data_IF_814441933411
#
_entry.id   IF_814441933411
#
_cell.length_a   1.000
_cell.length_b   1.000
_cell.length_c   1.000
_cell.angle_alpha   90.00
_cell.angle_beta   90.00
_cell.angle_gamma   90.00
#
_symmetry.space_group_name_H-M   'P 1'
#
loop_
_entity.id
_entity.type
_entity.pdbx_description
1 polymer ?
#
# COMPACT_ATOMS: atom_id res chain seq x y z
N UNK A 1 -15.67 -57.44 30.44
CA UNK A 1 -16.83 -57.78 30.13
C UNK A 1 -17.44 -56.79 30.62
N UNK A 2 -18.36 -55.72 30.13
CA UNK A 2 -18.83 -54.57 30.11
C UNK A 2 -19.76 -54.58 28.86
N UNK A 3 -21.24 -53.96 28.94
CA UNK A 3 -21.94 -54.52 27.75
C UNK A 3 -21.79 -53.91 26.45
N UNK A 4 -22.09 -54.17 24.87
CA UNK A 4 -22.97 -53.50 24.02
C UNK A 4 -24.48 -53.38 24.54
N UNK A 5 -24.70 -51.96 24.07
CA UNK A 5 -26.23 -51.59 23.39
C UNK A 5 -26.39 -49.96 23.36
N UNK A 6 -26.88 -49.52 22.31
CA UNK A 6 -27.97 -49.76 21.05
C UNK A 6 -27.85 -48.96 20.61
N UNK A 7 -28.40 -49.14 19.48
CA UNK A 7 -28.95 -48.45 17.42
C UNK A 7 -30.20 -47.82 17.84
N UNK A 8 -29.72 -46.43 17.50
CA UNK A 8 -30.95 -45.63 17.91
C UNK A 8 -31.20 -44.46 16.19
N UNK A 9 -31.72 -45.80 15.21
CA UNK A 9 -32.18 -44.58 13.86
C UNK A 9 -33.49 -44.20 14.31
N UNK A 10 -33.99 -42.98 13.61
CA UNK A 10 -34.87 -42.58 13.44
C UNK A 10 -34.79 -41.57 12.47
N UNK A 11 -35.62 -41.92 11.81
CA UNK A 11 -35.72 -40.95 9.64
C UNK A 11 -36.93 -40.00 10.56
N UNK A 12 -36.84 -38.62 10.48
CA UNK A 12 -38.43 -37.48 10.24
C UNK A 12 -37.78 -37.33 8.48
N UNK A 13 -38.45 -37.77 8.00
CA UNK A 13 -39.21 -36.95 6.51
C UNK A 13 -40.00 -35.97 7.29
N UNK A 14 -39.10 -34.69 6.85
CA UNK A 14 -40.32 -33.58 6.69
C UNK A 14 -40.20 -32.74 5.45
N UNK A 15 -41.41 -32.85 4.96
CA UNK A 15 -41.72 -32.35 3.41
C UNK A 15 -41.60 -30.91 3.22
N UNK A 16 -41.24 -30.94 1.98
CA UNK A 16 -40.69 -29.38 0.95
C UNK A 16 -42.18 -29.74 0.91
N UNK A 17 -42.83 -27.99 1.58
CA UNK A 17 -43.63 -27.06 0.56
C UNK A 17 -43.12 -26.33 0.21
N UNK A 18 -43.24 -26.32 -1.32
CA UNK A 18 -43.06 -25.57 -2.09
C UNK A 18 -44.39 -23.94 -2.22
N UNK A 19 -44.09 -23.12 -1.81
CA UNK A 19 -45.04 -22.20 -1.85
C UNK A 19 -45.06 -21.29 -2.75
N UNK A 20 -45.30 -21.19 -4.77
CA UNK A 20 -45.20 -20.39 -5.16
C UNK A 20 -45.88 -18.91 -5.38
N UNK A 21 -45.76 -18.03 -5.52
CA UNK A 21 -46.17 -16.74 -6.09
C UNK A 21 -46.73 -15.69 -5.11
N UNK A 22 -46.13 -14.81 -5.23
CA UNK A 22 -46.48 -13.56 -5.03
C UNK A 22 -46.19 -12.18 -5.77
N UNK A 23 -46.95 -11.43 -6.69
CA UNK A 23 -46.56 -10.39 -7.53
C UNK A 23 -45.95 -9.68 -7.18
N UNK A 24 -45.03 -9.35 -7.52
CA UNK A 24 -44.27 -7.77 -7.39
C UNK A 24 -45.34 -6.64 -7.74
N UNK A 25 -45.08 -5.58 -6.65
CA UNK A 25 -45.72 -4.29 -6.96
C UNK A 25 -44.83 -3.40 -8.24
N UNK A 26 -45.43 -3.75 -9.47
CA UNK A 26 -45.69 -2.65 -10.98
C UNK A 26 -45.08 -1.02 -9.76
N UNK A 27 -44.05 -1.06 -10.51
CA UNK A 27 -43.12 0.08 -11.09
C UNK A 27 -42.97 0.81 -11.64
N UNK A 28 -44.36 1.44 -12.26
CA UNK A 28 -44.75 2.25 -13.21
C UNK A 28 -43.82 3.43 -13.23
N UNK A 29 -42.56 2.92 -13.84
CA UNK A 29 -41.14 4.12 -14.27
C UNK A 29 -42.25 4.87 -15.52
N UNK A 30 -42.27 6.13 -15.44
CA UNK A 30 -42.53 7.11 -16.70
C UNK A 30 -41.86 6.82 -17.87
N UNK A 31 -42.31 6.47 -19.03
CA UNK A 31 -41.52 6.89 -20.63
C UNK A 31 -41.08 8.12 -20.31
N UNK A 32 -40.16 8.86 -19.92
CA UNK A 32 -39.81 10.29 -20.41
C UNK A 32 -39.66 10.13 -21.61
N UNK A 33 -40.30 10.46 -22.85
CA UNK A 33 -40.02 10.41 -24.20
C UNK A 33 -38.94 11.80 -23.81
N UNK A 34 -37.66 11.48 -24.74
CA UNK A 34 -36.46 12.60 -25.18
C UNK A 34 -36.53 12.82 -26.55
N UNK A 35 -37.15 13.81 -26.38
CA UNK A 35 -37.10 14.96 -27.65
C UNK A 35 -35.64 15.35 -28.44
N UNK A 36 -35.48 14.72 -29.40
CA UNK A 36 -34.62 14.38 -30.35
C UNK A 36 -33.98 15.60 -31.28
N UNK A 37 -34.74 16.89 -30.83
CA UNK A 37 -34.42 17.97 -31.62
C UNK A 37 -34.23 19.53 -30.56
N UNK A 38 -32.94 19.36 -30.26
CA UNK A 38 -31.84 20.60 -30.05
C UNK A 38 -30.64 20.48 -29.68
N UNK A 39 -29.52 19.86 -30.44
CA UNK A 39 -28.24 20.00 -30.64
C UNK A 39 -27.93 21.85 -31.05
N UNK A 40 -27.94 22.28 -30.30
CA UNK A 40 -27.20 23.60 -30.65
C UNK A 40 -25.79 24.01 -30.26
N UNK A 41 -25.24 24.08 -31.55
CA UNK A 41 -23.44 23.85 -31.37
C UNK A 41 -23.43 25.17 -30.78
N UNK A 42 -22.32 25.20 -29.68
CA UNK A 42 -21.46 26.13 -28.70
C UNK A 42 -20.38 25.56 -28.77
N UNK A 43 -19.49 26.43 -30.06
CA UNK A 43 -18.08 26.32 -30.76
C UNK A 43 -17.26 26.92 -29.52
N UNK A 44 -15.82 25.51 -29.26
CA UNK A 44 -15.56 26.07 -28.22
C UNK A 44 -13.86 27.10 -28.59
N UNK A 45 -14.27 28.14 -27.81
CA UNK A 45 -13.35 29.71 -28.29
C UNK A 45 -12.22 29.13 -27.60
N UNK A 46 -10.90 29.23 -28.79
CA UNK A 46 -9.28 29.24 -28.70
C UNK A 46 -9.00 30.49 -27.39
N UNK A 47 -8.26 29.51 -26.62
CA UNK A 47 -7.55 30.59 -25.48
C UNK A 47 -6.20 30.46 -26.26
N UNK A 48 -5.68 31.60 -26.51
CA UNK A 48 -4.51 31.72 -27.25
C UNK A 48 -3.02 31.76 -26.48
N UNK A 49 -2.54 30.75 -26.30
CA UNK A 49 -1.27 30.64 -25.54
C UNK A 49 -0.25 31.49 -25.89
N UNK A 50 0.42 32.36 -25.17
CA UNK A 50 1.87 33.37 -25.45
C UNK A 50 2.96 32.43 -25.85
N UNK A 51 3.16 33.66 -27.41
CA UNK A 51 4.29 32.55 -27.99
C UNK A 51 6.20 32.97 -27.41
N UNK A 52 6.90 32.26 -27.93
CA UNK A 52 7.98 32.38 -27.58
C UNK A 52 8.69 33.20 -28.87
N UNK A 53 9.06 33.96 -28.46
CA UNK A 53 9.74 34.95 -29.23
C UNK A 53 11.42 35.28 -28.84
N UNK A 54 12.45 34.32 -29.42
CA UNK A 54 13.74 34.42 -29.42
C UNK A 54 14.41 35.10 -30.71
N UNK A 55 14.77 36.18 -30.40
CA UNK A 55 15.82 37.11 -31.27
C UNK A 55 16.36 38.31 -30.73
N UNK A 56 17.61 39.20 -30.49
CA UNK A 56 17.77 40.12 -30.49
C UNK A 56 18.94 40.34 -29.69
N UNK A 57 20.03 39.97 -30.19
CA UNK A 57 21.90 41.04 -29.89
C UNK A 57 21.69 42.18 -29.88
N UNK A 58 22.78 42.84 -28.39
CA UNK A 58 23.15 43.65 -29.41
C UNK A 58 24.33 44.24 -27.54
N UNK A 59 25.58 43.96 -27.32
CA UNK A 59 26.50 44.68 -26.55
C UNK A 59 26.50 45.76 -26.19
N UNK A 60 27.59 45.98 -25.14
CA UNK A 60 28.59 46.47 -25.03
C UNK A 60 29.38 46.34 -23.28
N UNK A 61 30.72 45.70 -23.49
CA UNK A 61 31.95 46.39 -22.44
C UNK A 61 31.54 45.92 -21.08
N UNK A 62 32.25 45.38 -20.44
CA UNK A 62 34.37 45.65 -20.37
C UNK A 62 34.83 44.55 -19.88
N UNK A 63 36.14 44.28 -20.52
CA UNK A 63 37.46 43.95 -19.52
C UNK A 63 37.35 42.28 -19.41
N UNK A 64 38.29 41.54 -20.00
CA UNK A 64 39.41 41.23 -20.13
C UNK A 64 40.42 40.74 -19.47
N UNK A 65 41.10 39.82 -18.40
CA UNK A 65 42.23 39.23 -18.13
C UNK A 65 42.65 37.49 -18.70
N UNK A 66 43.65 37.52 -19.31
CA UNK A 66 44.19 36.39 -20.07
C UNK A 66 45.43 35.41 -19.14
N UNK A 67 45.78 34.17 -19.15
CA UNK A 67 45.74 33.40 -18.28
C UNK A 67 47.04 33.13 -18.48
N UNK A 68 47.85 31.77 -17.66
CA UNK A 68 49.16 31.37 -17.95
C UNK A 68 49.95 31.62 -16.52
N UNK A 69 50.62 31.22 -15.90
CA UNK A 69 51.88 29.75 -15.65
C UNK A 69 51.91 29.19 -14.82
N UNK A 70 52.00 27.85 -14.94
CA UNK A 70 52.26 26.17 -13.92
C UNK A 70 53.88 26.28 -12.97
N UNK A 71 53.90 25.78 -12.55
CA UNK A 71 54.12 25.68 -11.27
C UNK A 71 55.37 25.22 -10.32
N UNK A 72 55.54 25.02 -9.42
CA UNK A 72 56.87 24.33 -8.77
C UNK A 72 57.10 24.67 -7.06
N UNK A 73 57.44 23.86 -5.87
CA UNK A 73 57.60 23.63 -4.99
C UNK A 73 58.11 24.56 -4.26
N UNK A 74 58.54 24.46 -2.63
CA UNK A 74 58.69 23.73 -1.74
C UNK A 74 58.52 23.88 -0.15
N UNK A 75 58.20 22.59 0.47
CA UNK A 75 58.18 22.51 1.48
C UNK A 75 59.67 22.72 2.48
N UNK A 76 60.16 23.05 3.82
CA UNK A 76 59.08 22.64 5.16
C UNK A 76 59.15 23.70 6.25
N UNK A 77 58.67 23.24 7.47
CA UNK A 77 59.70 23.93 8.87
C UNK A 77 58.79 25.11 9.51
N UNK A 78 58.07 25.36 10.69
CA UNK A 78 58.84 25.06 12.09
C UNK A 78 57.48 24.88 13.24
N UNK A 79 57.47 23.87 13.87
CA UNK A 79 56.83 23.68 15.39
C UNK A 79 57.24 24.14 16.35
N UNK A 80 56.32 24.35 17.66
CA UNK A 80 56.90 23.86 18.67
C UNK A 80 55.28 23.49 19.28
N UNK A 81 54.50 22.87 20.12
CA UNK A 81 53.86 22.10 20.86
C UNK A 81 54.30 22.71 22.28
N UNK A 82 54.10 22.32 23.39
CA UNK A 82 52.98 21.32 23.82
C UNK A 82 52.48 21.20 25.28
N UNK A 83 51.42 20.33 25.19
CA UNK A 83 50.80 20.41 26.22
C UNK A 83 49.39 21.04 26.96
N UNK A 84 48.34 20.60 26.70
CA UNK A 84 47.79 19.70 28.08
C UNK A 84 46.09 18.59 27.85
N UNK A 85 46.29 18.34 28.67
CA UNK A 85 45.15 16.71 28.08
C UNK A 85 43.99 17.45 28.65
N UNK A 86 42.74 16.80 28.16
CA UNK A 86 41.92 16.81 28.55
C UNK A 86 41.39 15.24 28.08
N UNK A 87 41.12 14.55 28.37
CA UNK A 87 40.43 13.56 28.24
C UNK A 87 38.94 13.37 28.41
N UNK A 88 38.77 13.38 26.72
CA UNK A 88 36.80 13.46 27.04
C UNK A 88 36.19 12.41 25.67
N UNK A 89 36.54 11.29 26.96
CA UNK A 89 36.14 10.10 26.66
C UNK A 89 34.58 10.09 25.47
N UNK A 90 34.69 9.43 24.20
CA UNK A 90 33.47 9.61 23.42
C UNK A 90 32.21 8.91 23.88
N UNK A 91 31.36 9.68 24.35
CA UNK A 91 30.30 9.64 25.05
C UNK A 91 29.47 8.62 24.48
N UNK A 92 29.57 6.99 24.56
CA UNK A 92 28.68 5.70 24.12
C UNK A 92 27.81 6.23 23.57
N UNK A 93 27.13 6.45 22.88
CA UNK A 93 25.78 6.35 22.45
C UNK A 93 25.32 4.88 22.31
N UNK A 94 24.59 4.46 23.45
CA UNK A 94 23.85 3.04 23.33
C UNK A 94 23.38 3.13 22.37
N UNK A 95 23.53 2.76 20.60
CA UNK A 95 22.32 2.15 20.35
C UNK A 95 21.93 1.08 20.53
N UNK A 96 20.59 0.89 20.36
CA UNK A 96 19.90 -0.52 20.89
C UNK A 96 20.14 -1.16 19.94
N UNK A 97 20.43 -2.88 20.38
CA UNK A 97 21.03 -3.93 19.49
C UNK A 97 20.49 -3.67 18.10
N UNK A 98 21.08 -3.56 17.06
CA UNK A 98 20.20 -3.78 15.80
C UNK A 98 19.40 -5.09 15.63
N UNK A 99 18.29 -5.52 15.40
CA UNK A 99 18.30 -6.84 15.06
C UNK A 99 19.20 -7.56 14.47
N UNK A 100 19.67 -8.94 14.65
CA UNK A 100 20.28 -9.71 13.99
C UNK A 100 19.64 -10.10 12.59
N UNK A 101 19.94 -9.85 11.22
CA UNK A 101 19.58 -10.81 9.90
C UNK A 101 18.90 -12.10 10.68
N UNK A 102 19.42 -12.91 10.95
CA UNK A 102 19.07 -14.29 11.69
C UNK A 102 17.34 -14.06 12.07
N UNK A 103 17.12 -12.97 13.04
CA UNK A 103 16.03 -12.76 13.82
C UNK A 103 14.73 -12.16 12.88
N UNK A 104 15.26 -11.38 11.87
CA UNK A 104 14.03 -11.06 10.97
C UNK A 104 13.71 -11.57 10.10
N UNK A 105 15.05 -12.40 9.48
CA UNK A 105 14.16 -13.74 8.19
C UNK A 105 13.70 -14.52 9.12
N UNK A 106 13.72 -14.80 10.77
CA UNK A 106 12.37 -15.58 11.11
C UNK A 106 11.12 -15.13 11.26
N UNK A 107 11.29 -14.26 11.86
CA UNK A 107 9.99 -13.30 11.95
C UNK A 107 9.62 -13.08 10.43
N UNK A 108 10.02 -13.10 9.61
CA UNK A 108 9.51 -13.10 8.38
C UNK A 108 8.98 -14.31 7.77
N UNK A 109 9.32 -15.44 7.96
CA UNK A 109 8.87 -16.50 7.32
C UNK A 109 7.70 -17.23 8.16
N UNK A 110 7.91 -16.30 9.77
CA UNK A 110 6.35 -16.75 10.28
C UNK A 110 5.14 -15.81 10.11
N UNK A 111 5.72 -15.25 9.05
CA UNK A 111 4.50 -13.94 8.92
C UNK A 111 3.72 -14.56 7.13
N UNK A 112 4.57 -15.24 6.24
CA UNK A 112 4.65 -15.82 5.20
C UNK A 112 3.04 -16.65 5.51
N UNK A 113 2.48 -16.63 4.41
CA UNK A 113 1.08 -17.08 4.28
C UNK A 113 -0.08 -16.25 3.70
N UNK A 114 -1.22 -16.64 3.79
CA UNK A 114 -1.93 -15.93 3.60
C UNK A 114 -3.25 -15.52 4.64
N UNK A 115 -3.75 -14.56 4.62
CA UNK A 115 -4.29 -13.62 5.46
C UNK A 115 -5.78 -12.86 5.30
N UNK A 116 -6.58 -13.37 5.86
CA UNK A 116 -8.27 -12.96 4.82
C UNK A 116 -8.83 -12.18 6.17
N UNK A 117 -9.60 -10.89 5.71
CA UNK A 117 -9.95 -9.86 6.52
C UNK A 117 -11.06 -10.64 7.67
N UNK A 118 -11.14 -10.39 9.13
CA UNK A 118 -12.07 -10.87 9.74
C UNK A 118 -13.42 -11.06 9.60
N UNK A 119 -14.36 -12.02 9.41
CA UNK A 119 -15.60 -11.86 9.14
C UNK A 119 -16.11 -11.91 7.85
N UNK A 120 -15.15 -12.07 6.71
CA UNK A 120 -15.29 -11.94 5.43
C UNK A 120 -15.97 -12.75 4.89
N UNK A 121 -16.96 -14.33 5.73
CA UNK A 121 -17.61 -14.88 4.68
C UNK A 121 -19.19 -13.64 4.90
N UNK A 122 -18.91 -12.89 5.91
CA UNK A 122 -20.30 -12.44 6.03
C UNK A 122 -20.47 -10.75 5.24
N UNK A 123 -19.33 -10.65 4.53
CA UNK A 123 -18.92 -9.17 3.69
C UNK A 123 -19.38 -9.28 2.17
N UNK A 124 -19.78 -8.46 1.80
CA UNK A 124 -19.77 -8.35 -0.05
C UNK A 124 -18.70 -7.82 -0.36
N UNK A 125 -18.16 -7.39 0.05
CA UNK A 125 -16.48 -7.01 -0.42
C UNK A 125 -15.66 -6.86 1.35
N UNK A 126 -14.63 -7.51 0.77
CA UNK A 126 -13.72 -8.21 1.58
C UNK A 126 -11.68 -8.07 1.31
N UNK A 127 -10.91 -7.90 2.08
CA UNK A 127 -10.03 -8.08 1.41
C UNK A 127 -8.83 -8.85 1.97
N UNK A 128 -7.94 -9.40 1.38
CA UNK A 128 -7.01 -11.21 1.70
C UNK A 128 -5.26 -9.75 1.22
N UNK A 129 -4.36 -10.65 2.04
CA UNK A 129 -3.44 -10.40 2.08
C UNK A 129 -2.76 -11.97 1.66
N UNK A 130 -1.51 -12.06 0.53
CA UNK A 130 0.00 -12.82 0.52
C UNK A 130 0.70 -12.23 1.00
N UNK A 131 1.70 -12.78 2.34
CA UNK A 131 2.86 -12.61 2.09
C UNK A 131 3.89 -13.26 2.39
N UNK A 132 4.97 -13.79 1.13
CA UNK A 132 6.39 -13.82 1.32
C UNK A 132 7.41 -13.64 0.78
N UNK A 133 8.45 -13.98 0.71
CA UNK A 133 10.25 -13.12 0.62
C UNK A 133 10.29 -12.24 0.66
N UNK A 134 9.58 -11.01 2.02
CA UNK A 134 10.00 -9.90 1.98
C UNK A 134 9.09 -8.79 1.45
N UNK A 135 7.81 -9.40 0.95
CA UNK A 135 6.67 -8.94 0.20
C UNK A 135 5.15 -9.27 0.81
N UNK A 136 4.36 -8.13 0.87
CA UNK A 136 3.13 -8.04 1.07
C UNK A 136 2.05 -7.60 -0.03
N UNK A 137 1.03 -8.74 -0.54
CA UNK A 137 0.31 -8.22 -1.83
C UNK A 137 -1.39 -8.10 -0.79
N UNK A 138 -1.85 -7.02 -1.43
CA UNK A 138 -3.26 -7.19 -0.76
C UNK A 138 -4.04 -7.09 -2.01
N UNK A 139 -5.07 -8.46 -1.76
CA UNK A 139 -6.50 -8.10 -2.74
C UNK A 139 -8.04 -7.44 -2.37
N UNK A 140 -8.34 -6.96 -3.48
CA UNK A 140 -9.85 -6.21 -2.84
C UNK A 140 -10.38 -7.34 -3.35
N UNK A 141 -11.35 -8.05 -2.72
CA UNK A 141 -12.46 -9.15 -3.55
C UNK A 141 -14.21 -7.75 -3.28
N UNK A 142 -14.44 -8.11 -4.54
CA UNK A 142 -15.69 -6.97 -4.54
C UNK A 142 -17.11 -8.17 -5.18
N UNK A 143 -18.12 -7.49 -5.30
CA UNK A 143 -19.05 -8.48 -5.09
C UNK A 143 -19.36 -9.79 -5.10
N UNK A 144 -19.28 -10.04 -3.90
CA UNK A 144 -18.92 -11.66 -3.01
C UNK A 144 -18.10 -12.34 -3.91
N UNK A 145 -16.62 -11.82 -4.17
CA UNK A 145 -15.50 -12.88 -5.04
C UNK A 145 -15.84 -12.76 -6.66
N UNK A 146 -16.79 -12.25 -7.01
CA UNK A 146 -16.78 -12.24 -8.54
C UNK A 146 -15.78 -11.10 -9.45
N UNK A 147 -14.75 -10.45 -8.66
CA UNK A 147 -14.07 -9.57 -8.99
C UNK A 147 -13.36 -9.32 -8.16
N UNK A 148 -11.95 -9.42 -8.42
CA UNK A 148 -11.01 -9.31 -7.25
C UNK A 148 -9.66 -8.42 -8.25
N UNK A 149 -8.76 -7.43 -7.51
CA UNK A 149 -8.10 -6.34 -8.13
C UNK A 149 -7.23 -6.42 -6.75
N UNK A 150 -5.96 -6.02 -7.30
CA UNK A 150 -5.21 -5.60 -6.41
C UNK A 150 -5.35 -4.11 -5.85
N UNK A 151 -5.17 -4.40 -4.39
CA UNK A 151 -5.08 -3.10 -3.49
C UNK A 151 -3.95 -2.31 -3.08
N UNK A 152 -3.08 -3.57 -3.13
CA UNK A 152 -1.45 -3.10 -2.59
C UNK A 152 -0.84 -3.80 -2.76
N UNK A 153 0.71 -3.84 -3.57
CA UNK A 153 1.55 -4.62 -3.29
C UNK A 153 3.14 -3.79 -3.14
N UNK A 154 3.96 -4.38 -2.53
CA UNK A 154 5.23 -3.77 -1.62
C UNK A 154 5.87 -4.44 -0.84
N UNK A 155 6.98 -4.14 -0.17
CA UNK A 155 7.83 -4.19 0.86
C UNK A 155 7.37 -4.69 2.10
N UNK A 156 7.53 -5.76 2.96
CA UNK A 156 7.13 -6.12 4.02
C UNK A 156 8.16 -6.56 4.83
N UNK A 157 8.54 -6.07 6.03
CA UNK A 157 9.76 -6.70 7.29
C UNK A 157 9.14 -7.23 8.28
N UNK A 158 8.76 -8.11 8.76
CA UNK A 158 8.77 -8.43 10.13
C UNK A 158 9.50 -7.89 11.07
N UNK A 159 8.72 -7.90 12.11
CA UNK A 159 9.25 -8.14 13.67
C UNK A 159 8.81 -9.15 14.52
N UNK A 160 10.02 -9.26 15.85
CA UNK A 160 9.23 -10.38 16.74
C UNK A 160 8.24 -9.60 17.58
N UNK A 161 7.10 -10.48 17.54
CA UNK A 161 5.89 -9.82 18.56
C UNK A 161 4.82 -8.88 17.99
N UNK A 162 4.60 -7.50 18.64
CA UNK A 162 3.75 -6.08 17.88
C UNK A 162 4.52 -5.36 17.22
N UNK A 163 4.41 -5.14 16.32
CA UNK A 163 4.93 -3.73 15.31
C UNK A 163 4.48 -3.37 14.19
N UNK A 164 5.14 -1.91 14.15
CA UNK A 164 4.49 -1.13 13.05
C UNK A 164 5.70 -1.33 11.98
N UNK A 165 4.50 -1.35 10.34
CA UNK A 165 6.23 -1.64 8.93
C UNK A 165 5.33 -0.71 7.96
N UNK A 166 6.27 0.25 7.61
CA UNK A 166 6.32 1.45 6.25
C UNK A 166 6.59 0.40 5.33
N UNK A 167 5.37 -0.41 4.50
CA UNK A 167 5.38 -0.82 3.39
C UNK A 167 6.32 0.32 1.71
N UNK A 168 6.51 0.26 1.41
CA UNK A 168 7.49 0.99 -0.38
C UNK A 168 6.33 0.24 -1.08
N UNK A 169 5.67 1.32 -1.79
CA UNK A 169 4.61 0.59 -3.27
C UNK A 169 5.68 -0.58 -4.49
N UNK A 170 5.03 -1.81 -4.99
CA UNK A 170 5.03 -1.61 -6.27
C UNK A 170 4.22 -1.55 -7.02
N UNK A 171 4.96 -0.05 -8.18
CA UNK A 171 4.17 0.65 -8.84
C UNK A 171 4.14 -0.21 -10.15
N UNK A 172 4.54 -0.94 -10.74
CA UNK A 172 4.72 -1.91 -11.50
C UNK A 172 3.27 -2.53 -11.55
N UNK A 173 3.17 -3.38 -10.00
CA UNK A 173 1.69 -4.45 -9.95
C UNK A 173 0.85 -3.27 -9.94
N UNK A 174 0.78 -2.47 -9.61
CA UNK A 174 -0.78 -1.86 -9.18
C UNK A 174 -0.96 -0.87 -10.26
N UNK A 175 -0.10 -0.48 -11.75
CA UNK A 175 -0.14 0.22 -12.82
C UNK A 175 -1.67 -0.07 -13.61
N UNK A 176 -2.42 -1.00 -13.05
CA UNK A 176 -3.56 -1.48 -13.85
C UNK A 176 -4.51 -1.74 -13.02
N UNK A 177 -4.23 -1.58 -11.30
CA UNK A 177 -5.36 -2.10 -10.62
C UNK A 177 -6.55 -0.71 -10.30
N UNK A 178 -7.56 -0.58 -10.90
CA UNK A 178 -8.51 0.34 -10.71
C UNK A 178 -9.06 1.00 -9.31
N UNK A 179 -8.57 0.31 -8.07
CA UNK A 179 -8.68 0.43 -6.49
C UNK A 179 -7.49 0.43 -5.99
N UNK A 180 -6.67 0.41 -6.45
CA UNK A 180 -5.07 0.27 -5.90
C UNK A 180 -4.92 1.66 -4.74
N UNK A 181 -4.44 1.58 -4.05
CA UNK A 181 -4.09 2.78 -3.00
C UNK A 181 -3.03 3.60 -3.70
N UNK A 182 -3.59 5.10 -3.64
CA UNK A 182 -2.48 5.92 -4.95
C UNK A 182 -1.28 6.53 -3.41
N UNK A 183 -0.75 5.72 -3.00
CA UNK A 183 0.03 5.92 -1.49
C UNK A 183 1.58 5.28 -2.40
N UNK A 184 2.38 5.91 -1.72
CA UNK A 184 3.67 5.78 -2.06
C UNK A 184 4.05 4.91 -0.55
N UNK A 185 3.57 4.83 0.50
CA UNK A 185 3.72 4.33 1.72
C UNK A 185 2.42 3.89 2.47
N UNK A 186 2.37 2.46 2.85
CA UNK A 186 1.30 2.06 3.47
C UNK A 186 1.55 1.48 4.85
N UNK A 187 1.25 2.14 6.13
CA UNK A 187 1.46 1.27 7.40
C UNK A 187 0.92 -0.22 7.90
N UNK A 188 1.50 -0.56 7.82
CA UNK A 188 1.15 -2.29 8.46
C UNK A 188 1.30 -2.25 9.89
N UNK A 189 0.12 -2.91 10.48
CA UNK A 189 0.51 -3.50 12.05
C UNK A 189 0.10 -4.87 12.60
N UNK A 190 1.07 -5.14 13.36
CA UNK A 190 0.89 -6.25 13.59
C UNK A 190 0.45 -6.25 15.16
N UNK A 191 -0.35 -6.42 15.91
CA UNK A 191 -0.90 -6.48 16.77
C UNK A 191 -1.71 -7.81 17.10
N UNK A 192 -1.44 -8.95 18.23
CA UNK A 192 -2.20 -10.02 18.92
C UNK A 192 -1.86 -10.97 17.95
N UNK A 193 -1.72 -10.57 16.90
CA UNK A 193 -1.82 -11.95 15.78
C UNK A 193 -2.54 -11.57 14.66
N UNK A 194 -2.63 -10.08 15.15
CA UNK A 194 -4.15 -9.63 14.10
C UNK A 194 -3.15 -8.23 12.68
N UNK A 195 -3.12 -8.62 11.43
CA UNK A 195 -2.44 -7.61 10.66
C UNK A 195 -3.88 -6.34 10.25
N UNK A 196 -3.22 -4.95 10.45
CA UNK A 196 -4.63 -4.21 10.05
C UNK A 196 -3.36 -2.90 9.33
N UNK A 197 -4.46 -2.39 8.46
CA UNK A 197 -3.80 -1.13 7.40
C UNK A 197 -5.20 -0.46 7.51
N UNK A 198 -5.20 1.19 7.39
CA UNK A 198 -6.21 1.89 6.50
C UNK A 198 -6.63 1.67 5.31
N UNK A 199 -7.99 1.62 4.71
CA UNK A 199 -8.36 1.37 3.37
C UNK A 199 -9.41 2.82 3.04
N UNK A 200 -8.81 3.68 2.58
CA UNK A 200 -9.97 4.56 1.62
C UNK A 200 -10.50 3.85 0.46
N UNK A 201 -11.61 4.04 0.93
CA UNK A 201 -12.77 4.14 -0.54
C UNK A 201 -14.00 5.15 -0.35
N UNK A 202 -14.20 5.54 -1.68
CA UNK A 202 -15.66 6.84 -1.73
C UNK A 202 -15.55 7.51 -0.42
N UNK A 203 -14.07 8.43 -0.02
CA UNK A 203 -14.15 9.75 0.83
C UNK A 203 -14.12 8.72 2.56
N UNK A 204 -14.37 7.72 2.63
CA UNK A 204 -14.46 6.75 3.96
C UNK A 204 -13.41 6.22 4.17
N UNK A 205 -12.91 6.26 5.26
CA UNK A 205 -11.62 5.12 5.67
C UNK A 205 -12.09 4.20 6.97
N UNK A 206 -11.46 2.82 6.25
CA UNK A 206 -11.89 2.07 7.35
C UNK A 206 -10.67 1.16 7.67
N UNK A 207 -10.53 0.52 8.90
CA UNK A 207 -9.08 -0.36 9.30
C UNK A 207 -9.43 -1.59 9.03
N UNK A 208 -8.98 -2.10 8.37
CA UNK A 208 -8.84 -3.60 8.01
C UNK A 208 -8.23 -4.14 8.84
N UNK A 209 -9.10 -5.57 9.09
CA UNK A 209 -7.80 -6.35 10.25
C UNK A 209 -7.92 -7.66 9.40
N UNK A 210 -6.79 -8.19 9.12
CA UNK A 210 -6.81 -9.93 8.41
C UNK A 210 -5.78 -10.29 9.74
N UNK A 211 -6.68 -12.05 9.69
CA UNK A 211 -5.94 -13.19 10.15
C UNK A 211 -5.37 -13.86 9.06
N UNK A 212 -4.51 -14.55 10.07
CA UNK A 212 -3.63 -15.94 8.92
C UNK A 212 -4.61 -16.62 9.10
N UNK A 213 -4.55 -17.57 7.53
CA UNK A 213 -5.28 -18.51 7.82
C UNK A 213 -4.17 -19.64 8.12
N UNK A 214 -4.77 -20.44 8.97
CA UNK A 214 -4.48 -21.81 9.00
C UNK A 214 -4.42 -22.54 8.20
N UNK A 215 -2.74 -23.12 8.02
CA UNK A 215 -2.33 -23.87 7.30
C UNK A 215 -2.49 -25.60 7.34
#
# INVERSE_FOLDING_TARGET
>A
MVPKSTLGALALLGALSLTACAPAPNNASASAVVDPAAFETVEPSAVSAPGDDSTGIKAAVNASHDPSIHPAATQPTETPAPDNTSNQEPAAYTAAPMPSSAAVARSQKIMDGTWVQQDSTNLENYMDAVIHDGIIEVTYHLNHEELATPFWAGTFEAKTGNFSYISHVDHAKLSHAPYASDKETKEFVMEDGVLSFPMTFEGATRIIHLEKQHS
#
